data_IF_112192380868
#
_entry.id   IF_112192380868
#
_cell.length_a   1.000
_cell.length_b   1.000
_cell.length_c   1.000
_cell.angle_alpha   90.00
_cell.angle_beta   90.00
_cell.angle_gamma   90.00
#
_symmetry.space_group_name_H-M   'P 1'
#
loop_
_entity.id
_entity.type
_entity.pdbx_description
1 polymer ?
#
# COMPACT_ATOMS: atom_id res chain seq x y z
N UNK A 1 -2.06 8.59 19.00
CA UNK A 1 -3.44 9.29 18.33
C UNK A 1 -3.55 8.90 17.35
N UNK A 2 -5.03 8.76 17.06
CA UNK A 2 -5.75 8.06 15.48
C UNK A 2 -5.44 9.27 14.40
N UNK A 3 -4.92 8.79 13.38
CA UNK A 3 -4.80 9.74 12.10
C UNK A 3 -5.67 9.78 10.95
N UNK A 4 -6.21 10.39 10.65
CA UNK A 4 -7.66 11.09 9.85
C UNK A 4 -7.58 9.99 8.39
N UNK A 5 -8.41 9.57 7.96
CA UNK A 5 -8.55 8.88 6.97
C UNK A 5 -8.12 9.52 5.88
N UNK A 6 -8.05 10.81 5.29
CA UNK A 6 -7.80 11.34 4.05
C UNK A 6 -5.91 11.32 4.91
N UNK A 7 -5.36 11.62 5.80
CA UNK A 7 -4.22 11.40 5.81
C UNK A 7 -3.37 9.83 5.90
N UNK A 8 -4.07 8.89 6.35
CA UNK A 8 -3.62 7.64 5.41
C UNK A 8 -3.55 7.69 4.19
N UNK A 9 -4.77 7.89 3.47
CA UNK A 9 -4.25 7.89 2.18
C UNK A 9 -3.46 8.46 1.63
N UNK A 10 -3.00 9.98 1.78
CA UNK A 10 -1.92 10.51 1.31
C UNK A 10 -0.69 9.92 1.95
N UNK A 11 -0.24 8.81 2.57
CA UNK A 11 0.99 8.68 3.09
C UNK A 11 1.20 7.16 2.54
N UNK A 12 -0.28 6.37 2.02
CA UNK A 12 0.21 5.24 1.19
C UNK A 12 0.43 5.62 -0.21
N UNK A 13 -0.18 6.86 -0.62
CA UNK A 13 0.15 7.33 -2.08
C UNK A 13 1.42 8.11 -1.94
N UNK A 14 2.14 8.80 -1.13
CA UNK A 14 2.92 9.27 -1.14
C UNK A 14 4.26 7.84 -0.90
N UNK A 15 4.74 6.86 -0.25
CA UNK A 15 5.03 5.51 -0.60
C UNK A 15 4.80 4.88 -1.77
N UNK A 16 4.03 4.83 -2.05
CA UNK A 16 3.16 4.34 -3.78
C UNK A 16 4.21 4.72 -4.84
N UNK A 17 4.22 6.33 -4.99
CA UNK A 17 4.58 7.01 -5.98
C UNK A 17 6.40 6.67 -5.68
N UNK A 18 6.84 5.69 -5.21
CA UNK A 18 8.18 5.61 -5.24
C UNK A 18 8.18 4.28 -6.14
N UNK A 19 7.31 3.53 -6.23
CA UNK A 19 6.76 2.14 -7.23
C UNK A 19 6.58 2.54 -8.46
N UNK A 20 5.58 3.84 -8.48
CA UNK A 20 5.74 4.08 -9.63
C UNK A 20 7.27 4.70 -10.64
N UNK A 21 7.56 5.33 -10.01
CA UNK A 21 8.99 6.07 -10.11
C UNK A 21 9.71 5.11 -10.57
N UNK A 22 10.29 3.76 -9.76
CA UNK A 22 11.09 2.81 -10.10
C UNK A 22 10.54 1.45 -11.60
N UNK A 23 9.05 1.98 -11.95
CA UNK A 23 8.21 1.17 -12.51
C UNK A 23 8.09 -0.23 -11.84
N UNK A 24 8.18 -0.48 -10.55
CA UNK A 24 7.94 -1.67 -10.28
C UNK A 24 6.26 -1.60 -9.19
N UNK A 25 5.09 -1.49 -9.81
CA UNK A 25 4.02 -0.79 -8.53
C UNK A 25 3.91 -2.33 -7.36
N UNK A 26 4.57 -3.53 -7.51
CA UNK A 26 4.51 -4.13 -6.44
C UNK A 26 5.70 -4.06 -5.36
N UNK A 27 6.12 -2.84 -5.48
CA UNK A 27 7.77 -3.03 -4.16
C UNK A 27 7.04 -2.14 -3.09
N UNK A 28 6.09 -1.70 -3.20
CA UNK A 28 5.34 -0.88 -2.23
C UNK A 28 5.19 -2.02 -0.66
N UNK A 29 4.65 -3.00 -1.35
CA UNK A 29 4.39 -4.32 -0.58
C UNK A 29 5.17 -5.26 0.39
N UNK A 30 6.26 -5.27 -0.74
CA UNK A 30 7.81 -5.67 -0.33
C UNK A 30 8.09 -4.44 0.90
N UNK A 31 8.34 -3.82 0.24
CA UNK A 31 8.96 -2.38 1.62
C UNK A 31 8.29 -1.75 2.71
N UNK A 32 6.93 -1.70 2.36
CA UNK A 32 5.75 -1.92 3.76
C UNK A 32 6.21 -3.22 4.69
N UNK A 33 6.47 -4.35 4.43
CA UNK A 33 6.38 -5.23 5.27
C UNK A 33 8.02 -5.49 5.56
N UNK A 34 8.93 -5.10 5.31
CA UNK A 34 9.90 -5.00 5.46
C UNK A 34 10.07 -3.88 6.48
N UNK A 35 9.55 -2.96 6.58
CA UNK A 35 9.73 -1.79 7.71
C UNK A 35 8.72 -1.89 8.46
N UNK A 36 7.66 -2.22 8.34
CA UNK A 36 6.60 -1.94 9.23
C UNK A 36 6.67 -1.84 10.57
N UNK A 37 7.67 -2.74 11.26
CA UNK A 37 7.95 -2.55 12.44
C UNK A 37 8.57 -1.20 12.78
N UNK A 38 9.18 -0.63 12.40
CA UNK A 38 10.13 0.69 12.64
C UNK A 38 8.87 1.71 12.21
N UNK A 39 7.82 1.55 11.35
CA UNK A 39 6.94 3.11 11.11
C UNK A 39 5.96 3.05 12.70
N UNK A 40 6.25 3.93 13.17
CA UNK A 40 5.21 4.56 14.92
C UNK A 40 4.03 4.86 14.02
N UNK A 41 2.92 4.01 13.92
CA UNK A 41 1.20 4.03 13.58
C UNK A 41 0.22 4.04 15.25
N UNK A 42 -0.29 4.29 15.27
CA UNK A 42 -1.58 4.26 15.95
C UNK A 42 -2.42 2.66 15.51
N UNK A 43 -2.17 1.64 16.88
CA UNK A 43 -2.81 0.74 16.45
C UNK A 43 -4.01 0.27 15.25
N UNK A 44 -4.88 1.54 15.31
CA UNK A 44 -6.12 1.44 14.34
C UNK A 44 -5.67 2.08 13.14
N UNK A 45 -4.68 2.90 13.16
CA UNK A 45 -4.25 3.73 11.99
C UNK A 45 -3.51 2.29 10.66
N UNK A 46 -2.65 1.45 11.55
CA UNK A 46 -2.10 0.76 10.99
C UNK A 46 -2.82 -0.45 10.42
N UNK A 47 -3.82 -1.28 11.59
CA UNK A 47 -4.83 -2.14 10.72
C UNK A 47 -5.85 -1.22 8.70
N UNK A 48 -5.47 -0.03 9.11
CA UNK A 48 -6.34 0.51 8.02
C UNK A 48 -5.33 0.69 6.87
N UNK A 49 -4.21 1.10 6.95
CA UNK A 49 -2.83 0.78 6.15
C UNK A 49 -2.87 -0.29 5.56
N UNK A 50 -3.00 -1.60 6.35
CA UNK A 50 -2.80 -3.02 6.02
C UNK A 50 -4.09 -3.62 5.29
N UNK A 51 -5.09 -2.43 5.39
CA UNK A 51 -6.86 -3.17 5.02
C UNK A 51 -6.50 -2.93 3.50
N UNK A 52 -6.16 -1.09 3.31
CA UNK A 52 -5.99 -0.52 2.25
C UNK A 52 -4.50 -1.01 1.25
N UNK A 53 -3.98 -1.35 2.06
CA UNK A 53 -2.62 -2.02 0.86
C UNK A 53 -3.31 -3.32 0.10
N UNK A 54 -3.78 -4.50 1.39
CA UNK A 54 -4.45 -5.36 1.05
C UNK A 54 -5.37 -5.35 -0.03
N UNK A 55 -6.37 -4.66 -0.41
CA UNK A 55 -7.39 -3.88 -1.35
C UNK A 55 -6.39 -3.68 -2.53
N UNK A 56 -5.65 -2.49 -2.63
CA UNK A 56 -4.83 -2.40 -3.94
C UNK A 56 -4.00 -3.36 -4.70
N UNK A 57 -3.37 -4.28 -3.68
CA UNK A 57 -2.65 -5.76 -3.94
C UNK A 57 -3.63 -6.86 -4.82
N UNK A 58 -4.45 -6.65 -4.31
CA UNK A 58 -5.61 -7.71 -4.91
C UNK A 58 -5.58 -7.20 -5.89
N UNK A 59 -6.66 -6.22 -6.54
CA UNK A 59 -6.80 -5.60 -7.58
C UNK A 59 -6.17 -5.11 -8.60
N UNK A 60 -4.60 -4.94 -8.26
CA UNK A 60 -3.51 -5.53 -9.24
C UNK A 60 -3.42 -6.68 -9.56
N UNK A 61 -3.57 -7.56 -8.68
CA UNK A 61 -3.67 -9.05 -8.73
C UNK A 61 -4.98 -9.59 -10.15
N UNK A 62 -5.91 -8.97 -9.61
CA UNK A 62 -6.97 -8.85 -10.73
C UNK A 62 -6.92 -8.02 -11.79
N UNK A 63 -6.37 -7.26 -12.09
CA UNK A 63 -5.86 -6.16 -13.71
C UNK A 63 -4.63 -6.91 -13.74
N UNK A 64 -3.29 -7.37 -13.45
CA UNK A 64 -2.45 -8.63 -14.24
C UNK A 64 -3.26 -9.71 -14.77
N UNK A 65 -3.90 -10.12 -14.18
CA UNK A 65 -4.49 -11.25 -14.89
C UNK A 65 -5.64 -11.05 -15.29
N UNK A 66 -6.48 -10.65 -15.43
CA UNK A 66 -6.88 -9.80 -17.05
C UNK A 66 -6.23 -9.37 -18.26
N UNK A 67 -5.13 -8.74 -17.89
CA UNK A 67 -4.32 -8.41 -19.09
C UNK A 67 -3.66 -9.90 -19.89
N UNK A 68 -3.13 -10.79 -18.69
CA UNK A 68 -3.13 -12.20 -19.33
C UNK A 68 -3.77 -12.52 -20.07
N UNK A 69 -4.96 -12.81 -20.09
CA UNK A 69 -5.99 -13.97 -20.65
C UNK A 69 -6.61 -12.82 -21.74
N UNK A 70 -6.09 -11.77 -22.22
CA UNK A 70 -6.46 -10.83 -23.20
C UNK A 70 -5.36 -11.35 -24.42
#
# INVERSE_FOLDING_TARGET
>A
MEMPYCYILEMICDWWSFSWFKGNLLEIFSWYEERKSYIKLHPNTRRLVEDILGRIQNRLGEVMANEINR
#
